data_IF_957934714720
#
_entry.id   IF_957934714720
#
_cell.length_a   1.000
_cell.length_b   1.000
_cell.length_c   1.000
_cell.angle_alpha   90.00
_cell.angle_beta   90.00
_cell.angle_gamma   90.00
#
_symmetry.space_group_name_H-M   'P 1'
#
loop_
_entity.id
_entity.type
_entity.pdbx_description
1 polymer ?
#
# COMPACT_ATOMS: atom_id res chain seq x y z
N UNK A 1 -14.42 12.33 5.76
CA UNK A 1 -14.85 13.46 5.28
C UNK A 1 -15.61 13.00 3.76
N UNK A 2 -16.91 13.63 4.10
CA UNK A 2 -17.72 14.17 2.66
C UNK A 2 -17.17 15.24 1.82
N UNK A 3 -17.01 15.22 0.48
CA UNK A 3 -16.41 17.02 0.09
C UNK A 3 -17.51 17.24 0.17
N UNK A 4 -18.70 16.45 -0.41
CA UNK A 4 -20.12 16.98 -0.74
C UNK A 4 -21.19 18.10 -0.21
N UNK A 5 -20.58 17.04 1.48
CA UNK A 5 -21.30 17.69 2.97
C UNK A 5 -20.16 18.91 2.94
N UNK A 6 -19.11 19.36 3.10
CA UNK A 6 -18.03 19.65 3.60
C UNK A 6 -17.74 19.45 5.10
N UNK A 7 -18.18 17.85 5.48
CA UNK A 7 -17.77 17.82 7.05
C UNK A 7 -17.04 16.59 7.02
N UNK A 8 -16.63 16.12 8.27
CA UNK A 8 -16.20 14.70 8.82
C UNK A 8 -17.57 14.14 9.13
N UNK A 9 -17.56 12.89 8.83
CA UNK A 9 -18.58 11.61 8.95
C UNK A 9 -17.79 11.05 10.19
N UNK A 10 -18.99 10.68 11.21
CA UNK A 10 -19.28 10.21 12.37
C UNK A 10 -18.98 9.06 12.09
N UNK A 11 -18.56 7.74 13.23
CA UNK A 11 -18.68 6.30 13.12
C UNK A 11 -20.44 5.80 12.87
N UNK A 12 -21.12 6.38 13.62
CA UNK A 12 -22.85 6.53 13.75
C UNK A 12 -23.26 6.94 12.11
N UNK A 13 -23.00 7.90 11.73
CA UNK A 13 -23.33 8.38 10.09
C UNK A 13 -22.85 7.06 9.14
N UNK A 14 -21.66 6.77 9.34
CA UNK A 14 -21.42 5.50 8.59
C UNK A 14 -21.89 4.33 8.79
N UNK A 15 -22.17 4.13 9.76
CA UNK A 15 -23.15 2.97 10.16
C UNK A 15 -24.68 2.90 10.07
N UNK A 16 -25.01 4.07 9.47
CA UNK A 16 -26.77 3.67 8.82
C UNK A 16 -27.09 3.25 7.68
N UNK A 17 -28.02 2.43 8.02
CA UNK A 17 -28.94 1.49 6.57
C UNK A 17 -28.91 2.37 5.53
N UNK A 18 -28.45 1.32 4.78
CA UNK A 18 -28.00 1.89 3.15
C UNK A 18 -27.04 2.43 3.04
N UNK A 19 -25.86 2.76 4.19
CA UNK A 19 -24.74 4.01 3.79
C UNK A 19 -23.62 3.34 2.91
N UNK A 20 -23.62 1.69 3.13
CA UNK A 20 -23.10 0.57 2.36
C UNK A 20 -23.27 0.64 0.75
N UNK A 21 -22.59 0.29 0.08
CA UNK A 21 -22.62 0.01 -1.51
C UNK A 21 -21.63 -0.43 -1.79
N UNK A 22 -21.99 -1.47 -2.67
CA UNK A 22 -21.04 -2.08 -4.11
C UNK A 22 -20.44 -0.96 -4.81
N UNK A 23 -19.29 -0.85 -4.61
CA UNK A 23 -18.23 0.11 -5.40
C UNK A 23 -16.94 -1.03 -5.87
N UNK A 24 -16.74 -0.50 -7.17
CA UNK A 24 -15.64 -1.25 -7.82
C UNK A 24 -14.32 -0.23 -8.02
N UNK A 25 -13.35 -0.65 -7.11
CA UNK A 25 -12.18 0.14 -7.10
C UNK A 25 -10.90 -0.43 -7.61
N UNK A 26 -10.14 0.55 -8.17
CA UNK A 26 -8.81 0.14 -9.00
C UNK A 26 -7.52 -0.45 -7.92
N UNK A 27 -7.41 -1.52 -7.60
CA UNK A 27 -6.73 -2.50 -7.06
C UNK A 27 -4.81 -2.40 -7.67
N UNK A 28 -4.13 -2.08 -7.07
CA UNK A 28 -2.56 -2.37 -7.46
C UNK A 28 -1.77 -3.17 -5.99
N UNK A 29 -0.39 -3.73 -6.92
CA UNK A 29 0.56 -4.36 -6.38
C UNK A 29 1.55 -3.63 -6.96
N UNK A 30 2.11 -2.73 -5.96
CA UNK A 30 3.01 -1.98 -6.59
C UNK A 30 4.59 -2.66 -5.48
N UNK A 31 5.47 -2.76 -6.54
CA UNK A 31 6.71 -3.30 -5.61
C UNK A 31 7.97 -1.99 -5.33
N UNK A 32 9.03 -1.97 -3.99
CA UNK A 32 9.39 -1.18 -3.15
C UNK A 32 10.97 -1.69 -3.27
N UNK A 33 11.57 -1.11 -3.42
CA UNK A 33 12.91 -1.26 -3.97
C UNK A 33 13.55 -1.37 -2.79
N UNK A 34 14.27 -2.14 -1.55
CA UNK A 34 14.46 -2.51 -0.44
C UNK A 34 16.24 -1.21 -0.66
N UNK A 35 17.07 -0.81 -0.70
CA UNK A 35 17.79 0.25 0.01
C UNK A 35 18.90 -0.56 0.41
N UNK A 36 19.60 -0.91 -0.46
CA UNK A 36 21.03 -2.33 0.00
C UNK A 36 21.64 -1.83 1.39
N UNK A 37 21.99 -0.58 1.82
CA UNK A 37 22.85 -0.37 3.22
C UNK A 37 21.82 -0.56 3.81
N UNK A 38 20.85 -0.82 4.28
CA UNK A 38 19.66 -1.36 5.17
C UNK A 38 19.44 -2.69 5.33
N UNK A 39 20.11 -3.33 4.17
CA UNK A 39 19.39 -4.75 4.51
C UNK A 39 20.40 -5.65 5.54
N UNK A 40 19.05 -6.81 6.65
CA UNK A 40 20.08 -7.46 7.00
C UNK A 40 20.91 -8.53 6.39
N UNK A 41 22.11 -8.75 6.98
CA UNK A 41 22.99 -9.77 6.16
C UNK A 41 22.38 -10.99 5.83
N UNK A 42 21.50 -11.50 6.57
CA UNK A 42 20.96 -12.64 5.18
C UNK A 42 20.08 -12.75 3.87
N UNK A 43 19.79 -11.06 3.50
CA UNK A 43 19.67 -10.56 2.25
C UNK A 43 20.62 -10.11 1.32
N UNK A 44 22.00 -10.46 2.10
CA UNK A 44 23.38 -9.47 1.05
C UNK A 44 23.18 -10.53 0.03
N UNK A 45 23.96 -10.12 -1.14
CA UNK A 45 24.65 -10.81 -2.08
C UNK A 45 23.01 -11.42 -3.21
N UNK A 46 21.72 -11.10 -2.82
CA UNK A 46 20.78 -11.52 -3.83
C UNK A 46 20.65 -10.51 -4.56
N UNK A 47 21.28 -9.34 -4.83
CA UNK A 47 20.63 -8.46 -6.21
C UNK A 47 19.92 -7.33 -4.87
N UNK A 48 18.74 -6.67 -6.14
CA UNK A 48 18.02 -5.68 -6.01
C UNK A 48 17.14 -6.62 -5.39
N UNK A 49 16.15 -6.01 -4.56
CA UNK A 49 14.50 -6.75 -3.51
C UNK A 49 13.95 -5.57 -3.81
N UNK A 50 12.60 -6.34 -3.92
CA UNK A 50 11.64 -5.08 -4.07
C UNK A 50 10.26 -6.26 -3.03
N UNK A 51 9.84 -5.06 -1.99
CA UNK A 51 9.19 -5.24 -0.91
C UNK A 51 7.41 -5.17 -1.54
N UNK A 52 6.45 -5.99 -2.01
CA UNK A 52 5.44 -6.26 -2.30
C UNK A 52 4.11 -5.59 -1.65
N UNK A 53 3.66 -4.38 -2.09
CA UNK A 53 2.10 -3.97 -1.31
C UNK A 53 1.08 -3.97 -2.12
N UNK A 54 0.09 -4.42 -1.39
CA UNK A 54 -1.36 -4.33 -2.67
C UNK A 54 -2.31 -3.34 -1.76
N UNK A 55 -2.83 -2.71 -2.33
CA UNK A 55 -3.55 -1.59 -2.16
C UNK A 55 -4.90 -1.37 -3.02
N UNK A 56 -6.17 -1.17 -2.08
CA UNK A 56 -7.60 -0.63 -2.84
C UNK A 56 -7.94 0.66 -3.52
N UNK A 57 -6.62 1.89 -2.56
CA UNK A 57 -6.59 3.19 -2.69
C UNK A 57 -5.32 3.78 -3.37
N UNK A 58 -5.00 3.24 -4.88
CA UNK A 58 -3.47 3.79 -5.38
C UNK A 58 -3.81 5.49 -5.51
N UNK A 59 -4.42 6.08 -5.12
CA UNK A 59 -4.85 7.48 -4.84
C UNK A 59 -4.08 7.92 -3.86
N UNK A 60 -3.28 6.73 -2.57
CA UNK A 60 -2.97 7.21 -1.12
C UNK A 60 -1.20 7.00 -0.99
N UNK A 61 -0.82 6.06 -2.08
CA UNK A 61 0.57 5.81 -2.49
C UNK A 61 1.18 7.23 -2.51
N UNK A 62 1.19 8.49 -2.77
CA UNK A 62 2.02 9.59 -2.63
C UNK A 62 2.31 9.87 -1.12
N UNK A 63 1.45 9.74 -0.41
CA UNK A 63 1.59 9.54 1.26
C UNK A 63 2.47 8.73 2.11
N UNK A 64 2.61 7.45 0.94
CA UNK A 64 3.35 6.38 1.40
C UNK A 64 4.75 6.79 2.59
N UNK A 65 4.37 6.36 4.02
CA UNK A 65 5.26 6.34 4.87
C UNK A 65 6.44 5.25 5.48
N UNK A 66 5.46 4.02 5.09
CA UNK A 66 6.20 2.65 5.70
C UNK A 66 5.30 1.74 4.93
N UNK A 67 5.87 0.27 4.80
CA UNK A 67 5.02 -0.74 5.12
C UNK A 67 5.24 -1.61 6.05
N UNK A 68 3.71 -2.02 6.62
CA UNK A 68 4.03 -2.33 7.64
C UNK A 68 3.72 -4.32 7.60
N UNK A 69 4.69 -4.96 8.25
CA UNK A 69 4.38 -6.43 8.48
C UNK A 69 3.71 -6.66 9.58
N UNK A 70 3.62 -8.21 9.84
CA UNK A 70 2.77 -8.63 11.07
C UNK A 70 4.61 -9.55 11.75
N UNK A 71 4.80 -8.92 12.83
CA UNK A 71 5.65 -9.79 13.54
C UNK A 71 5.56 -10.64 13.63
N UNK A 72 4.68 -11.76 13.57
CA UNK A 72 4.52 -13.33 13.59
C UNK A 72 4.54 -14.14 12.43
N UNK A 73 3.95 -13.47 11.25
CA UNK A 73 4.04 -14.08 9.89
C UNK A 73 5.68 -14.07 9.54
N UNK A 74 5.42 -15.31 8.88
CA UNK A 74 6.81 -15.79 7.88
C UNK A 74 6.70 -14.83 6.23
N UNK A 75 7.73 -14.46 6.08
CA UNK A 75 7.93 -14.05 4.63
C UNK A 75 8.73 -14.31 3.81
N UNK A 76 8.85 -14.30 2.40
CA UNK A 76 9.46 -15.31 1.90
C UNK A 76 10.80 -14.11 0.91
N UNK A 77 11.76 -14.47 0.35
CA UNK A 77 12.62 -13.78 -0.67
C UNK A 77 11.74 -14.55 -1.59
N UNK A 78 11.38 -14.46 -3.21
CA UNK A 78 11.49 -15.73 -4.10
C UNK A 78 12.22 -14.87 -5.10
N UNK A 79 12.94 -15.68 -5.63
CA UNK A 79 13.60 -15.38 -7.03
C UNK A 79 12.02 -15.73 -8.23
N UNK A 80 12.09 -14.51 -8.94
CA UNK A 80 10.71 -14.54 -10.32
C UNK A 80 11.49 -14.31 -11.70
N UNK A 81 10.51 -13.89 -12.86
CA UNK A 81 10.99 -13.73 -13.92
C UNK A 81 11.03 -11.75 -14.12
N UNK A 82 10.05 -11.13 -12.63
CA UNK A 82 10.04 -10.09 -12.12
C UNK A 82 11.30 -9.18 -11.28
N UNK A 83 11.91 -10.05 -10.99
CA UNK A 83 13.31 -9.79 -10.32
C UNK A 83 12.85 -10.33 -8.49
N UNK A 84 13.53 -10.21 -7.65
CA UNK A 84 13.73 -10.78 -6.29
C UNK A 84 12.45 -10.20 -5.35
N UNK A 85 11.40 -10.68 -5.01
CA UNK A 85 10.67 -10.44 -4.50
C UNK A 85 9.73 -10.63 -3.22
N UNK A 86 9.68 -9.59 -2.07
CA UNK A 86 9.26 -10.39 -0.62
C UNK A 86 7.47 -10.10 -0.26
N UNK A 87 7.27 -11.34 -0.02
CA UNK A 87 6.04 -11.14 0.61
C UNK A 87 5.17 -12.23 1.53
N UNK A 88 4.18 -12.24 2.08
CA UNK A 88 4.09 -13.56 3.40
C UNK A 88 4.13 -14.51 2.36
N UNK A 89 4.62 -15.43 3.24
CA UNK A 89 4.92 -16.74 2.57
C UNK A 89 3.49 -17.81 2.14
N UNK A 90 3.08 -17.41 3.19
CA UNK A 90 1.27 -18.29 2.50
C UNK A 90 0.11 -17.46 1.12
N UNK A 91 0.95 -16.31 1.55
CA UNK A 91 -0.14 -15.74 -0.06
C UNK A 91 0.92 -15.70 -1.31
N UNK A 92 2.25 -16.01 -0.25
CA UNK A 92 3.41 -16.03 -2.29
C UNK A 92 2.46 -16.35 -3.46
N UNK A 93 1.76 -18.33 -3.16
CA UNK A 93 1.19 -19.06 -4.79
C UNK A 93 -0.01 -17.97 -5.15
N UNK A 94 -0.69 -17.77 -4.62
CA UNK A 94 -2.25 -17.19 -4.90
C UNK A 94 -1.91 -15.85 -5.49
N UNK A 95 -0.79 -14.82 -4.79
CA UNK A 95 -0.58 -14.03 -4.85
C UNK A 95 0.38 -13.40 -6.31
N UNK A 96 1.28 -14.64 -6.51
CA UNK A 96 1.80 -14.48 -8.11
C UNK A 96 1.23 -15.10 -9.09
N UNK A 97 0.39 -15.87 -8.86
CA UNK A 97 -1.02 -16.72 -9.73
C UNK A 97 -1.68 -15.39 -9.97
N UNK A 98 -2.61 -14.71 -9.26
CA UNK A 98 -2.83 -13.59 -9.78
C UNK A 98 -2.10 -12.30 -10.57
N UNK A 99 -1.03 -12.36 -10.07
CA UNK A 99 0.23 -11.67 -11.05
C UNK A 99 0.58 -11.78 -12.35
N UNK A 100 -0.10 -13.00 -12.59
CA UNK A 100 0.69 -13.95 -13.69
C UNK A 100 2.04 -14.34 -13.94
N UNK A 101 2.99 -14.80 -12.40
CA UNK A 101 4.00 -15.29 -12.67
C UNK A 101 3.51 -16.60 -11.93
N UNK A 102 4.12 -17.41 -13.15
CA UNK A 102 4.01 -18.65 -12.95
C UNK A 102 5.71 -19.49 -12.72
N UNK A 103 6.47 -18.94 -12.47
CA UNK A 103 7.70 -19.70 -12.13
C UNK A 103 8.32 -18.48 -10.94
N UNK A 104 8.54 -19.51 -10.03
CA UNK A 104 9.65 -18.52 -8.57
C UNK A 104 9.81 -19.81 -7.38
N UNK A 105 11.08 -19.27 -7.09
CA UNK A 105 11.95 -19.70 -6.23
C UNK A 105 12.15 -19.41 -5.25
N UNK A 106 11.68 -20.15 -4.26
CA UNK A 106 12.02 -19.50 -2.49
C UNK A 106 13.67 -19.70 -2.39
N UNK A 107 14.09 -18.43 -2.05
CA UNK A 107 15.59 -18.23 -1.83
C UNK A 107 15.71 -18.05 -0.42
N UNK A 108 14.80 -17.36 0.12
CA UNK A 108 15.05 -17.23 1.69
C UNK A 108 14.05 -17.03 2.41
N UNK A 109 13.64 -17.25 4.03
CA UNK A 109 12.27 -17.61 4.45
C UNK A 109 12.97 -16.62 5.79
N UNK A 110 12.11 -16.40 6.24
CA UNK A 110 12.28 -15.16 7.30
C UNK A 110 10.82 -14.20 8.36
N UNK A 111 11.04 -14.26 9.79
CA UNK A 111 9.82 -12.99 9.86
C UNK A 111 10.25 -12.15 9.69
N UNK A 112 8.73 -11.41 10.22
CA UNK A 112 8.59 -10.04 9.76
C UNK A 112 9.57 -9.01 10.79
N UNK A 113 9.70 -9.46 11.93
CA UNK A 113 10.66 -8.59 12.88
C UNK A 113 12.41 -8.96 12.00
N UNK A 114 12.32 -9.50 11.55
CA UNK A 114 13.70 -9.84 11.00
C UNK A 114 13.97 -8.36 9.49
N UNK A 115 12.58 -8.15 9.38
CA UNK A 115 13.14 -6.93 8.24
C UNK A 115 12.22 -5.58 9.28
N UNK A 116 12.36 -5.28 10.49
CA UNK A 116 11.83 -4.15 11.11
C UNK A 116 12.95 -3.08 10.79
N UNK A 117 12.43 -1.74 10.32
CA UNK A 117 13.63 -0.90 10.09
C UNK A 117 14.27 -1.06 8.67
N UNK A 118 14.07 -2.03 8.19
CA UNK A 118 14.75 -1.77 6.56
C UNK A 118 14.07 -1.09 5.93
N UNK A 119 14.78 -0.02 5.30
CA UNK A 119 14.20 1.17 4.46
C UNK A 119 14.01 1.01 3.10
N UNK A 120 12.91 1.21 2.37
CA UNK A 120 12.81 1.75 0.69
C UNK A 120 12.99 2.63 -0.04
N UNK A 121 13.05 2.40 -1.43
CA UNK A 121 12.62 3.77 -1.86
C UNK A 121 11.22 3.86 -2.45
N UNK A 122 10.95 5.06 -1.79
CA UNK A 122 9.03 5.66 -2.74
C UNK A 122 8.95 5.05 -4.37
N UNK A 123 8.63 4.71 -5.10
CA UNK A 123 8.17 4.63 -6.43
C UNK A 123 8.43 4.92 -7.09
N UNK A 124 7.92 6.36 -6.92
CA UNK A 124 7.85 7.87 -7.81
C UNK A 124 7.90 9.33 -6.81
N UNK A 125 8.30 9.40 -5.41
CA UNK A 125 8.93 10.28 -5.02
C UNK A 125 10.36 9.73 -4.22
N UNK A 126 10.99 11.32 -4.38
CA UNK A 126 12.50 11.29 -3.69
C UNK A 126 11.86 11.24 -2.34
N UNK A 127 11.73 10.19 -1.99
CA UNK A 127 11.13 9.82 -0.16
C UNK A 127 11.76 8.44 0.13
N UNK A 128 12.24 7.95 1.46
CA UNK A 128 12.76 7.12 1.26
C UNK A 128 11.26 6.54 3.07
N UNK A 129 10.83 5.22 2.65
CA UNK A 129 10.38 4.83 3.62
C UNK A 129 10.88 3.47 4.63
N UNK A 130 10.48 2.81 5.66
CA UNK A 130 10.82 2.14 6.17
C UNK A 130 9.71 1.06 6.18
N UNK A 131 10.35 -0.54 6.20
CA UNK A 131 9.27 -1.59 7.68
C UNK A 131 9.16 -1.07 8.81
N UNK A 132 7.51 -1.14 8.98
CA UNK A 132 7.28 -1.29 10.87
C UNK A 132 6.45 -2.41 10.77
N UNK A 133 5.58 -2.82 12.33
CA UNK A 133 5.27 -3.79 12.60
C UNK A 133 4.21 -3.81 13.61
N UNK A 134 2.75 -4.52 12.55
CA UNK A 134 1.86 -3.95 13.24
C UNK A 134 0.09 -4.96 12.94
N UNK A 135 -0.17 -5.28 14.49
CA UNK A 135 -1.08 -6.66 14.30
C UNK A 135 -2.21 -6.78 13.89
N UNK A 136 -2.22 -5.27 12.93
CA UNK A 136 -3.57 -5.41 11.46
C UNK A 136 -3.37 -6.03 10.51
N UNK A 137 -2.24 -6.34 10.14
CA UNK A 137 -1.60 -6.99 8.79
C UNK A 137 -2.22 -8.43 9.47
N UNK A 138 -2.94 -9.09 8.04
CA UNK A 138 -3.89 -9.91 8.13
C UNK A 138 -3.08 -11.00 6.44
N UNK A 139 -3.39 -12.33 6.54
CA UNK A 139 -3.39 -13.50 5.49
C UNK A 139 -4.70 -13.87 4.91
N UNK A 140 -5.50 -12.66 4.95
CA UNK A 140 -6.82 -12.81 3.73
C UNK A 140 -6.85 -12.57 2.52
N UNK A 141 -5.92 -11.74 2.18
CA UNK A 141 -6.11 -11.02 0.81
C UNK A 141 -4.18 -10.54 0.52
N UNK A 142 -3.89 -9.65 -0.37
CA UNK A 142 -3.19 -9.13 -1.53
C UNK A 142 -1.68 -9.75 -0.91
N UNK A 143 -0.84 -9.22 -0.03
CA UNK A 143 0.41 -9.90 0.11
C UNK A 143 1.05 -9.58 1.07
N UNK A 144 0.46 -9.55 2.49
CA UNK A 144 1.06 -9.48 3.87
C UNK A 144 1.59 -8.69 4.15
N UNK A 145 2.45 -7.36 2.92
CA UNK A 145 2.65 -6.69 3.20
C UNK A 145 2.29 -5.05 3.19
N UNK A 146 1.83 -4.21 3.94
CA UNK A 146 0.21 -3.39 3.94
C UNK A 146 1.09 -2.11 3.34
N UNK A 147 0.92 -1.54 2.20
CA UNK A 147 1.27 0.27 2.30
C UNK A 147 0.44 1.00 3.43
N UNK A 148 0.89 1.68 4.04
CA UNK A 148 0.56 2.52 5.81
C UNK A 148 1.29 4.32 5.26
N UNK A 149 -0.41 5.06 5.13
CA UNK A 149 -0.11 6.24 5.06
C UNK A 149 -1.14 6.82 6.20
N UNK A 150 -0.31 7.11 7.07
CA UNK A 150 -0.87 7.76 8.57
C UNK A 150 -2.03 8.49 8.48
N UNK A 151 -2.11 9.92 7.59
CA UNK A 151 -2.87 10.56 7.33
C UNK A 151 -4.29 10.53 6.42
N UNK A 152 -4.16 8.86 6.37
CA UNK A 152 -5.83 8.36 5.62
C UNK A 152 -5.65 6.95 5.83
N UNK A 153 -5.27 6.40 7.36
CA UNK A 153 -5.98 5.21 7.75
C UNK A 153 -5.79 5.34 9.41
N UNK A 154 -6.85 4.87 9.85
CA UNK A 154 -6.99 4.39 11.15
C UNK A 154 -5.89 4.10 12.30
N UNK A 155 -5.83 3.07 11.22
CA UNK A 155 -4.96 1.72 11.91
C UNK A 155 -3.05 2.27 11.78
N UNK A 156 -3.17 2.62 10.04
CA UNK A 156 -1.68 3.33 9.36
C UNK A 156 -1.17 4.37 10.68
N UNK A 157 -2.28 5.53 11.26
CA UNK A 157 -2.15 6.46 12.09
C UNK A 157 -1.73 5.99 13.06
N UNK A 158 -2.52 4.70 13.72
CA UNK A 158 -2.29 4.52 15.25
C UNK A 158 -0.72 3.69 15.21
N UNK A 159 -0.42 2.84 14.07
CA UNK A 159 0.78 2.36 13.87
C UNK A 159 1.99 3.30 13.77
N UNK A 160 1.52 4.27 12.90
CA UNK A 160 2.51 5.21 12.48
C UNK A 160 3.04 6.23 13.92
N UNK A 161 2.15 6.58 14.37
CA UNK A 161 2.45 7.21 15.96
C UNK A 161 3.33 6.41 16.77
N UNK A 162 3.05 5.07 17.17
CA UNK A 162 4.42 4.29 17.46
C UNK A 162 5.15 4.30 17.27
N UNK A 163 5.83 4.95 16.01
CA UNK A 163 7.16 4.74 15.07
C UNK A 163 7.78 6.16 14.98
N UNK A 164 6.76 7.58 15.14
CA UNK A 164 7.22 8.39 15.31
C UNK A 164 6.69 8.59 13.83
N UNK A 165 6.62 8.38 12.81
CA UNK A 165 6.06 8.60 11.53
C UNK A 165 5.41 10.15 11.19
N UNK A 166 5.89 10.85 10.49
CA UNK A 166 5.25 12.15 10.71
C UNK A 166 3.63 11.85 9.50
N UNK A 167 2.65 12.64 10.21
CA UNK A 167 1.19 12.42 9.34
C UNK A 167 1.11 13.48 8.52
N UNK A 168 1.42 13.47 7.02
CA UNK A 168 1.07 14.09 6.02
C UNK A 168 -0.65 13.07 5.20
N UNK A 169 -0.71 14.19 4.78
CA UNK A 169 -2.28 13.86 3.88
C UNK A 169 -2.05 14.80 2.69
N UNK A 170 -1.59 14.36 1.17
CA UNK A 170 -1.73 15.21 0.71
C UNK A 170 -3.02 15.48 -0.75
N UNK A 171 -3.89 15.97 -0.16
CA UNK A 171 -5.24 15.93 -0.66
C UNK A 171 -6.06 17.31 0.17
N UNK A 172 -6.33 18.09 -0.45
CA UNK A 172 -6.99 19.51 0.12
C UNK A 172 -8.52 19.03 0.24
N UNK A 173 -9.16 19.97 0.83
CA UNK A 173 -10.83 19.73 1.75
C UNK A 173 -11.88 19.51 0.58
N UNK A 174 -11.49 19.78 -0.92
CA UNK A 174 -12.12 19.33 -2.00
C UNK A 174 -12.00 17.89 -2.74
N UNK A 175 -10.99 17.36 -2.07
CA UNK A 175 -10.51 15.80 -2.45
C UNK A 175 -9.60 15.99 -3.86
N UNK A 176 -8.81 17.13 -3.75
CA UNK A 176 -7.73 16.79 -4.92
C UNK A 176 -6.53 16.79 -4.27
N UNK A 177 -5.49 15.87 -5.31
CA UNK A 177 -4.20 15.64 -4.81
C UNK A 177 -3.20 17.42 -4.80
N UNK A 178 -2.52 17.63 -3.69
CA UNK A 178 -1.79 18.63 -3.58
C UNK A 178 -0.33 18.45 -4.21
N UNK A 179 0.51 19.46 -4.39
CA UNK A 179 1.87 19.52 -4.80
C UNK A 179 2.67 18.32 -3.93
N UNK A 180 2.62 18.45 -2.70
CA UNK A 180 2.83 17.13 -1.96
C UNK A 180 2.73 15.75 -2.71
N UNK A 181 1.96 15.73 -3.36
CA UNK A 181 1.26 13.98 -3.67
C UNK A 181 2.77 14.17 -4.94
N UNK A 182 2.96 14.92 -5.59
CA UNK A 182 4.02 14.98 -6.83
C UNK A 182 3.80 16.29 -8.13
N UNK A 183 4.08 16.50 -8.57
CA UNK A 183 3.26 17.93 -9.55
C UNK A 183 2.86 16.80 -10.77
N UNK A 184 2.97 15.49 -10.87
CA UNK A 184 2.40 15.09 -12.32
C UNK A 184 0.82 15.16 -11.33
N UNK A 185 0.48 14.42 -10.43
CA UNK A 185 -0.81 14.73 -9.71
C UNK A 185 -1.51 15.71 -9.14
N UNK A 186 -0.89 16.39 -9.12
CA UNK A 186 -1.21 18.19 -8.22
C UNK A 186 -2.62 18.71 -8.99
N UNK A 187 -3.67 18.53 -8.01
CA UNK A 187 -4.95 19.41 -9.00
C UNK A 187 -5.67 17.96 -9.26
N UNK A 188 -5.66 16.79 -9.55
CA UNK A 188 -6.45 15.60 -9.87
C UNK A 188 -7.02 15.30 -8.68
N UNK A 189 -8.71 14.96 -9.04
CA UNK A 189 -9.75 14.64 -8.03
C UNK A 189 -8.85 13.40 -7.61
N UNK A 190 -8.91 12.60 -6.17
CA UNK A 190 -8.77 11.61 -5.82
C UNK A 190 -9.35 10.44 -6.83
N UNK A 191 -10.54 10.02 -7.42
CA UNK A 191 -10.77 8.80 -7.68
C UNK A 191 -10.24 9.02 -9.19
N UNK A 192 -9.81 9.62 -9.67
CA UNK A 192 -9.35 10.09 -11.35
C UNK A 192 -7.75 9.23 -10.80
N UNK A 193 -7.08 10.42 -9.97
CA UNK A 193 -5.53 10.00 -9.55
C UNK A 193 -5.11 7.91 -9.51
N UNK A 194 -6.75 7.05 -9.15
CA UNK A 194 -6.40 6.17 -9.00
C UNK A 194 -5.54 5.20 -10.48
N UNK A 195 -6.33 5.72 -11.48
CA UNK A 195 -5.97 5.34 -12.64
C UNK A 195 -4.43 6.09 -13.03
N UNK A 196 -4.67 7.34 -12.68
CA UNK A 196 -2.96 7.72 -13.12
C UNK A 196 -1.53 7.27 -12.87
N UNK A 197 -1.89 6.99 -11.57
CA UNK A 197 -0.98 6.33 -10.78
C UNK A 197 -0.37 4.57 -10.67
N UNK A 198 -1.46 4.43 -10.99
CA UNK A 198 -1.21 3.11 -11.61
C UNK A 198 -0.29 2.79 -13.02
N UNK A 199 -1.00 4.01 -14.50
CA UNK A 199 -0.26 4.39 -15.38
C UNK A 199 1.24 4.68 -15.33
N UNK A 200 1.38 5.60 -13.56
CA UNK A 200 2.57 6.00 -14.10
C UNK A 200 3.56 4.87 -13.53
N UNK A 201 3.27 4.17 -12.38
CA UNK A 201 4.00 2.95 -11.48
C UNK A 201 3.91 1.69 -12.78
N UNK A 202 3.32 1.60 -14.04
CA UNK A 202 3.39 1.03 -15.05
C UNK A 202 4.52 1.27 -15.94
N UNK A 203 4.55 2.54 -16.02
CA UNK A 203 5.56 3.25 -16.97
C UNK A 203 6.81 3.08 -16.64
N UNK A 204 6.97 2.96 -14.98
CA UNK A 204 8.42 2.65 -14.37
C UNK A 204 8.79 1.94 -13.77
N UNK A 205 7.98 0.56 -14.30
CA UNK A 205 8.42 -0.73 -13.72
C UNK A 205 7.84 -0.86 -12.48
N UNK A 206 6.91 0.10 -11.91
CA UNK A 206 6.81 -0.32 -10.25
C UNK A 206 5.15 -0.87 -9.78
N UNK A 207 4.38 -1.79 -11.08
CA UNK A 207 3.61 -2.17 -11.31
C UNK A 207 3.63 -3.59 -11.28
N UNK A 208 3.10 -4.32 -10.70
CA UNK A 208 3.03 -6.28 -10.91
C UNK A 208 1.72 -6.17 -11.13
N UNK A 209 0.65 -5.83 -11.10
CA UNK A 209 -0.67 -5.80 -10.96
C UNK A 209 -1.60 -4.54 -10.90
N UNK A 210 -2.29 -4.15 -12.09
CA UNK A 210 -3.67 -3.66 -11.70
C UNK A 210 -4.64 -4.83 -11.93
N UNK A 211 -5.89 -4.24 -11.08
CA UNK A 211 -7.36 -5.22 -11.01
C UNK A 211 -8.40 -3.84 -10.69
N UNK A 212 -9.15 -4.56 -10.83
CA UNK A 212 -10.59 -4.18 -9.90
C UNK A 212 -11.04 -5.03 -9.24
N UNK A 213 -11.09 -4.13 -8.36
CA UNK A 213 -12.39 -4.87 -7.03
C UNK A 213 -13.25 -4.27 -6.50
N UNK A 214 -14.38 -5.19 -5.99
CA UNK A 214 -15.71 -4.95 -6.07
C UNK A 214 -16.02 -5.48 -4.48
N UNK A 215 -16.15 -4.12 -3.75
CA UNK A 215 -16.09 -4.52 -2.40
C UNK A 215 -17.32 -3.34 -1.71
N UNK A 216 -17.91 -3.50 -0.64
CA UNK A 216 -19.24 -2.39 -0.01
C UNK A 216 -18.55 -1.52 0.83
N UNK A 217 -18.33 -0.46 0.63
CA UNK A 217 -17.68 0.55 1.23
C UNK A 217 -18.76 1.87 1.26
N UNK A 218 -18.69 2.30 2.68
CA UNK A 218 -19.53 3.75 2.89
C UNK A 218 -19.74 4.88 2.28
N UNK A 219 -21.08 4.94 2.40
CA UNK A 219 -21.25 6.60 2.04
C UNK A 219 -21.88 7.32 2.73
N UNK A 220 -21.49 8.70 2.73
CA UNK A 220 -22.61 9.57 3.14
C UNK A 220 -23.93 9.65 2.99
N UNK A 221 -24.57 9.16 3.74
CA UNK A 221 -25.98 8.10 3.91
C UNK A 221 -27.03 9.11 3.34
N UNK A 222 -26.50 11.12 3.76
CA UNK A 222 -27.38 11.59 3.03
C UNK A 222 -27.55 12.48 1.65
N UNK A 223 -26.34 12.50 1.61
CA UNK A 223 -25.39 13.04 -0.14
C UNK A 223 -25.10 11.89 -1.14
N UNK A 224 -25.23 10.72 -0.32
CA UNK A 224 -25.03 9.38 -1.01
C UNK A 224 -23.50 9.42 -1.95
N UNK A 225 -22.59 10.11 -1.31
CA UNK A 225 -21.70 10.09 -2.12
C UNK A 225 -20.00 9.88 -1.36
#
# INVERSE_FOLDING_TARGET
YSPKAGTGLSSHEVNQPGSYRDVTDTTVVAQFKAINESLPDFLNGFGDIHILAWTTTPWTLPANMAICLNAEFQYGLYKTSKGNLVLAKELAEKAFADMGITEFTLLKEFKGTELEKLTYSHPFLDRKGFIILGDHVTLEAGTGCVHTAPGHGQDDYVVGTKYGIEVICPVDNLGHLTEEAGEKFAGLFYKKANKEIANHLEGTGHLLKYSEFTHSYPHDWRSKT
#
